data_IF_594931338701
#
_entry.id   IF_594931338701
#
_cell.length_a   1.000
_cell.length_b   1.000
_cell.length_c   1.000
_cell.angle_alpha   90.00
_cell.angle_beta   90.00
_cell.angle_gamma   90.00
#
_symmetry.space_group_name_H-M   'P 1'
#
loop_
_entity.id
_entity.type
_entity.pdbx_description
1 polymer ?
#
# COMPACT_ATOMS: atom_id res chain seq x y z
N UNK A 1 7.79 16.47 12.86
CA UNK A 1 7.51 16.44 11.53
C UNK A 1 8.41 15.45 10.65
N UNK A 2 8.30 14.42 10.81
CA UNK A 2 9.62 13.49 9.58
C UNK A 2 8.99 13.25 8.22
N UNK A 3 9.52 14.73 7.77
CA UNK A 3 9.91 15.15 6.03
C UNK A 3 9.94 13.29 5.21
N UNK A 4 8.58 13.03 4.77
CA UNK A 4 8.55 11.91 3.79
C UNK A 4 9.83 12.31 2.66
N UNK A 5 11.34 11.52 2.67
CA UNK A 5 11.79 11.22 1.64
C UNK A 5 11.17 9.81 1.17
N UNK A 6 10.46 10.18 -0.42
CA UNK A 6 9.72 9.08 -1.16
C UNK A 6 10.87 8.44 -1.01
N UNK A 7 10.71 7.25 -0.20
CA UNK A 7 12.10 6.04 -0.47
C UNK A 7 11.33 4.52 -1.43
N UNK A 8 10.37 5.00 -1.85
CA UNK A 8 9.53 3.82 -2.44
C UNK A 8 8.32 4.57 -3.32
N UNK A 9 8.09 4.33 -4.58
CA UNK A 9 7.13 5.08 -5.36
C UNK A 9 6.90 3.90 -6.40
N UNK A 10 5.36 4.30 -7.01
CA UNK A 10 4.84 3.95 -8.23
C UNK A 10 4.59 5.14 -9.30
N UNK A 11 5.44 4.67 -10.61
CA UNK A 11 4.81 5.27 -11.91
C UNK A 11 4.10 4.48 -12.75
N UNK A 12 3.01 5.35 -13.09
CA UNK A 12 1.73 4.69 -14.04
C UNK A 12 1.63 6.02 -14.98
N UNK A 13 2.75 6.61 -15.70
CA UNK A 13 2.79 7.85 -16.39
C UNK A 13 2.48 7.22 -18.02
N UNK A 14 3.14 5.80 -17.94
CA UNK A 14 3.51 6.34 -19.30
C UNK A 14 2.58 4.58 -19.81
N UNK A 15 1.65 4.45 -18.46
CA UNK A 15 0.79 2.97 -18.81
C UNK A 15 0.04 3.10 -20.22
N UNK A 16 -0.70 4.12 -20.56
CA UNK A 16 -1.43 4.10 -21.67
C UNK A 16 -0.24 4.76 -23.09
N UNK A 17 0.57 4.53 -23.07
CA UNK A 17 1.82 4.62 -24.62
C UNK A 17 2.37 3.44 -24.55
N UNK A 18 2.84 2.89 -23.47
CA UNK A 18 3.86 1.16 -23.58
C UNK A 18 3.26 0.53 -22.45
N UNK A 19 2.60 0.38 -22.02
CA UNK A 19 1.70 -0.61 -21.28
C UNK A 19 2.82 -1.13 -20.04
N UNK A 20 3.76 0.07 -19.58
CA UNK A 20 4.83 -0.23 -18.66
C UNK A 20 4.21 0.55 -16.99
N UNK A 21 4.09 -0.12 -15.57
CA UNK A 21 4.03 0.60 -14.62
C UNK A 21 5.57 0.78 -13.75
N UNK A 22 5.93 1.46 -13.54
CA UNK A 22 7.72 1.35 -13.28
C UNK A 22 7.16 1.66 -11.33
N UNK A 23 7.54 0.57 -10.59
CA UNK A 23 8.31 0.80 -8.87
C UNK A 23 9.66 1.22 -8.90
N UNK A 24 9.94 2.55 -8.02
CA UNK A 24 11.02 2.77 -7.77
C UNK A 24 11.17 2.42 -6.41
N UNK A 25 12.22 1.60 -6.36
CA UNK A 25 12.42 1.54 -4.87
C UNK A 25 14.28 2.09 -4.34
N UNK A 26 14.06 3.24 -3.81
CA UNK A 26 15.30 4.34 -3.59
C UNK A 26 16.31 4.09 -2.55
N UNK A 27 15.66 3.54 -1.28
CA UNK A 27 16.05 3.05 -0.13
C UNK A 27 16.16 1.65 0.12
N UNK A 28 17.65 1.18 -0.25
CA UNK A 28 17.68 -0.87 0.10
C UNK A 28 17.63 -1.13 1.45
N UNK A 29 18.27 0.16 2.08
CA UNK A 29 19.01 -0.38 3.52
C UNK A 29 17.61 -0.14 4.17
N UNK A 30 16.93 -0.91 4.47
CA UNK A 30 15.20 -0.90 5.02
C UNK A 30 15.24 -2.61 6.00
N UNK A 31 14.63 -2.38 7.21
CA UNK A 31 14.28 -3.96 7.70
C UNK A 31 13.41 -4.67 6.34
N UNK A 32 13.79 -6.06 6.35
CA UNK A 32 13.25 -6.90 5.57
C UNK A 32 11.51 -6.58 4.97
N UNK A 33 10.92 -7.09 6.49
CA UNK A 33 9.61 -7.12 6.23
C UNK A 33 8.51 -5.17 5.79
N UNK A 34 9.66 -4.55 5.74
CA UNK A 34 9.21 -2.99 5.78
C UNK A 34 9.39 -2.79 4.29
N UNK A 35 10.53 -3.58 3.78
CA UNK A 35 10.86 -3.64 2.30
C UNK A 35 9.62 -4.20 1.32
N UNK A 36 9.34 -5.82 1.98
CA UNK A 36 8.27 -6.65 1.83
C UNK A 36 6.95 -5.67 1.81
N UNK A 37 6.67 -4.94 2.81
CA UNK A 37 5.58 -3.92 3.22
C UNK A 37 5.33 -2.62 2.22
N UNK A 38 6.95 -2.38 1.73
CA UNK A 38 6.63 -0.97 0.61
C UNK A 38 6.34 -2.01 -0.57
N UNK A 39 6.91 -2.91 -0.86
CA UNK A 39 6.62 -3.61 -2.56
C UNK A 39 5.33 -4.16 -2.82
N UNK A 40 4.83 -4.37 -1.83
CA UNK A 40 3.45 -5.00 -1.61
C UNK A 40 2.39 -3.39 -1.73
N UNK A 41 2.90 -2.07 -1.35
CA UNK A 41 1.87 -1.06 -1.40
C UNK A 41 1.96 -0.59 -2.50
N UNK A 42 3.47 -0.74 -3.44
CA UNK A 42 3.21 -0.33 -4.42
C UNK A 42 3.28 -1.17 -5.68
N UNK A 43 2.53 -2.24 -5.56
CA UNK A 43 2.34 -3.47 -6.27
C UNK A 43 0.73 -2.89 -6.27
N UNK A 44 0.67 -2.28 -5.43
CA UNK A 44 -1.14 -2.03 -5.33
C UNK A 44 -1.24 -1.14 -6.23
N UNK A 45 -1.01 -0.31 -5.66
CA UNK A 45 -0.92 1.19 -6.77
C UNK A 45 -0.70 0.88 -8.33
N UNK A 46 0.27 0.05 -8.97
CA UNK A 46 0.28 -0.54 -10.36
C UNK A 46 -0.64 -1.29 -10.71
N UNK A 47 -1.17 -2.03 -9.86
CA UNK A 47 -2.01 -3.02 -9.76
C UNK A 47 -3.90 -1.80 -10.27
N UNK A 48 -3.85 -0.76 -9.58
CA UNK A 48 -4.42 0.23 -9.56
C UNK A 48 -4.79 0.99 -10.97
N UNK A 49 -3.11 1.05 -10.90
CA UNK A 49 -2.41 2.08 -12.92
C UNK A 49 -3.12 0.98 -13.87
N UNK A 50 -2.87 -0.47 -13.69
CA UNK A 50 -3.32 -1.61 -14.79
C UNK A 50 -4.73 -0.98 -14.73
N UNK A 51 -5.69 -1.29 -14.15
CA UNK A 51 -6.98 -1.89 -13.67
C UNK A 51 -7.66 -0.52 -14.91
N UNK A 52 -7.30 0.78 -14.32
CA UNK A 52 -7.81 1.94 -14.62
C UNK A 52 -7.53 2.29 -16.30
N UNK A 53 -6.35 1.68 -16.94
CA UNK A 53 -5.80 1.75 -18.03
C UNK A 53 -6.55 0.82 -18.96
N UNK A 54 -6.74 -0.55 -18.03
CA UNK A 54 -7.77 -1.28 -19.17
C UNK A 54 -8.96 -1.21 -18.74
N UNK A 55 -9.85 -0.04 -18.14
CA UNK A 55 -10.82 -0.01 -17.79
C UNK A 55 -11.39 1.19 -19.02
N UNK A 56 -10.57 1.83 -19.47
CA UNK A 56 -10.61 3.19 -20.08
C UNK A 56 -10.63 2.66 -21.68
N UNK A 57 -9.42 1.46 -21.81
CA UNK A 57 -10.09 0.63 -23.18
C UNK A 57 -11.16 -0.17 -22.89
N UNK A 58 -11.99 -0.22 -22.51
CA UNK A 58 -12.85 -0.96 -22.25
C UNK A 58 -12.60 -2.62 -22.37
N UNK A 59 -11.39 -3.17 -21.72
CA UNK A 59 -10.90 -4.59 -21.76
C UNK A 59 -11.35 -5.33 -20.59
N UNK A 60 -11.77 -4.61 -19.30
CA UNK A 60 -12.63 -4.89 -18.22
C UNK A 60 -13.47 -3.74 -18.03
N UNK A 61 -14.14 -4.42 -17.20
CA UNK A 61 -15.50 -3.78 -16.53
C UNK A 61 -15.24 -2.62 -15.00
N UNK A 62 -15.30 -1.37 -15.53
CA UNK A 62 -14.99 -0.34 -14.49
C UNK A 62 -15.84 -0.73 -13.00
N UNK A 63 -17.18 -1.88 -13.51
CA UNK A 63 -18.36 -1.55 -12.29
C UNK A 63 -17.50 -2.74 -11.11
N UNK A 64 -16.43 -3.59 -11.96
CA UNK A 64 -15.59 -4.66 -10.77
C UNK A 64 -15.10 -4.16 -9.86
N UNK A 65 -14.58 -2.36 -9.96
CA UNK A 65 -14.37 -1.91 -8.83
C UNK A 65 -14.93 -0.48 -8.70
N UNK A 66 -16.54 -0.47 -8.50
CA UNK A 66 -16.92 0.61 -9.10
C UNK A 66 -16.59 2.13 -7.73
N UNK A 67 -16.27 1.47 -6.46
CA UNK A 67 -15.20 2.37 -5.58
C UNK A 67 -13.99 3.48 -6.02
N UNK A 68 -13.64 2.44 -6.71
CA UNK A 68 -12.28 3.25 -6.89
C UNK A 68 -12.77 4.61 -8.08
N UNK A 69 -14.09 4.28 -8.94
CA UNK A 69 -13.92 5.27 -10.08
C UNK A 69 -14.73 6.40 -9.38
N UNK A 70 -16.30 5.51 -8.01
CA UNK A 70 -16.28 6.80 -7.23
C UNK A 70 -15.39 7.81 -7.02
N UNK A 71 -14.40 7.29 -5.81
CA UNK A 71 -13.22 8.50 -5.52
C UNK A 71 -12.68 9.12 -6.70
N UNK A 72 -12.30 8.64 -7.99
CA UNK A 72 -11.48 8.98 -8.95
C UNK A 72 -12.72 10.30 -9.49
N UNK A 73 -13.97 10.60 -9.63
CA UNK A 73 -14.72 11.17 -9.71
C UNK A 73 -14.68 12.26 -8.67
N UNK A 74 -15.12 11.94 -7.59
CA UNK A 74 -15.03 12.76 -6.34
C UNK A 74 -13.76 13.66 -6.22
N UNK A 75 -12.92 12.88 -6.41
CA UNK A 75 -11.45 14.18 -6.69
C UNK A 75 -11.57 15.07 -7.76
N UNK A 76 -12.49 14.91 -8.19
CA UNK A 76 -12.61 15.91 -9.87
C UNK A 76 -11.87 17.42 -9.42
N UNK A 77 -11.39 18.12 -8.70
CA UNK A 77 -10.70 18.92 -8.59
C UNK A 77 -9.32 19.25 -8.57
N UNK A 78 -8.24 18.11 -8.38
CA UNK A 78 -7.02 18.01 -8.97
C UNK A 78 -6.72 16.68 -9.90
N UNK A 79 -7.48 17.03 -10.81
CA UNK A 79 -6.33 16.71 -12.04
C UNK A 79 -6.24 15.31 -13.00
N UNK A 80 -5.94 14.27 -11.97
CA UNK A 80 -5.73 13.11 -13.30
C UNK A 80 -5.87 11.77 -11.87
N UNK A 81 -4.71 10.59 -12.29
CA UNK A 81 -5.21 9.34 -11.50
C UNK A 81 -4.71 9.69 -9.84
N UNK A 82 -6.01 10.37 -9.10
CA UNK A 82 -5.35 10.91 -8.22
C UNK A 82 -4.62 9.86 -7.15
N UNK A 83 -2.95 10.75 -6.35
CA UNK A 83 -3.13 9.57 -5.70
C UNK A 83 -3.91 9.58 -4.73
N UNK A 84 -4.33 10.58 -4.02
CA UNK A 84 -5.58 10.51 -2.96
C UNK A 84 -6.35 9.10 -3.22
N UNK A 85 -7.10 8.97 -4.43
CA UNK A 85 -8.16 8.44 -4.52
C UNK A 85 -7.69 7.52 -4.53
N UNK A 86 -6.42 6.76 -4.87
CA UNK A 86 -5.69 5.56 -4.47
C UNK A 86 -5.44 5.34 -3.35
N UNK A 87 -4.78 5.88 -2.43
CA UNK A 87 -4.97 5.92 -1.00
C UNK A 87 -5.92 5.89 -0.25
N UNK A 88 -6.98 6.48 -0.41
CA UNK A 88 -8.47 6.48 -0.39
C UNK A 88 -8.62 4.80 -0.04
N UNK A 89 -8.59 4.61 -1.67
CA UNK A 89 -9.44 2.86 -2.02
C UNK A 89 -8.10 1.89 -1.52
N UNK A 90 -6.91 2.29 -0.92
CA UNK A 90 -6.08 1.02 0.09
C UNK A 90 -6.30 1.36 1.15
N UNK A 91 -6.72 2.35 1.91
CA UNK A 91 -7.39 2.54 2.93
C UNK A 91 -8.24 1.16 3.03
N UNK A 92 -9.33 1.54 2.86
CA UNK A 92 -10.68 0.98 2.63
C UNK A 92 -10.47 -0.40 2.60
N UNK A 93 -9.78 -1.16 1.87
CA UNK A 93 -9.55 -2.44 0.81
C UNK A 93 -8.34 -3.09 1.61
N UNK A 94 -7.17 -2.61 1.35
CA UNK A 94 -5.81 -3.44 1.48
C UNK A 94 -4.98 -3.32 2.20
N UNK A 95 -5.59 -2.12 3.81
CA UNK A 95 -4.39 -2.35 5.07
C UNK A 95 -4.58 -3.79 5.87
N UNK A 96 -5.78 -4.35 5.57
CA UNK A 96 -5.74 -5.57 6.48
C UNK A 96 -5.00 -6.66 5.37
N UNK A 97 -5.25 -7.00 3.93
CA UNK A 97 -4.59 -7.82 3.43
C UNK A 97 -2.93 -7.53 3.19
N UNK A 98 -2.28 -6.06 3.22
CA UNK A 98 -0.88 -6.03 3.44
C UNK A 98 -0.75 -6.61 4.94
N UNK A 99 -1.19 -6.36 6.27
CA UNK A 99 -1.00 -6.84 7.44
C UNK A 99 -1.01 -8.27 7.50
N UNK A 100 -1.67 -8.95 6.48
CA UNK A 100 -1.74 -10.22 6.50
C UNK A 100 -0.57 -10.86 6.18
N UNK A 101 -0.37 -10.72 4.71
CA UNK A 101 0.65 -10.94 3.49
C UNK A 101 1.97 -11.04 4.54
N UNK A 102 2.10 -9.57 5.34
CA UNK A 102 3.80 -9.38 6.03
C UNK A 102 3.74 -10.65 7.11
N UNK A 103 2.54 -10.61 7.86
CA UNK A 103 2.31 -11.51 8.79
C UNK A 103 2.85 -12.81 8.51
N UNK A 104 2.06 -13.32 7.54
CA UNK A 104 2.44 -14.38 6.85
C UNK A 104 3.97 -15.05 6.57
N UNK A 105 4.67 -13.82 5.75
CA UNK A 105 5.87 -13.95 5.62
C UNK A 105 6.74 -14.11 6.70
N UNK A 106 5.92 -13.18 7.93
CA UNK A 106 7.26 -13.98 9.35
C UNK A 106 6.29 -14.90 9.72
N UNK A 107 5.88 -15.85 9.01
CA UNK A 107 5.42 -17.13 10.08
C UNK A 107 4.51 -17.13 10.94
N UNK A 108 3.56 -16.01 10.63
CA UNK A 108 2.52 -15.76 11.42
C UNK A 108 2.93 -15.93 13.25
N UNK A 109 4.09 -15.31 13.80
CA UNK A 109 4.39 -15.31 15.02
C UNK A 109 3.79 -14.76 16.10
N UNK A 110 3.51 -13.33 15.83
CA UNK A 110 2.84 -12.56 16.50
C UNK A 110 1.16 -12.40 15.83
N UNK A 111 0.48 -11.67 16.67
CA UNK A 111 -1.47 -11.70 16.87
C UNK A 111 -1.53 -10.56 15.35
N UNK A 112 -2.44 -10.36 14.11
CA UNK A 112 -2.98 -9.51 13.74
C UNK A 112 -2.40 -7.83 13.84
N UNK A 113 -2.70 -7.85 14.78
CA UNK A 113 -2.52 -6.40 15.03
C UNK A 113 -1.17 -5.94 15.11
N UNK A 114 -0.25 -6.71 15.75
CA UNK A 114 1.47 -6.27 15.47
C UNK A 114 1.33 -6.28 14.14
N UNK A 115 0.89 -6.49 13.26
CA UNK A 115 1.33 -6.02 11.60
C UNK A 115 0.45 -5.32 11.11
N UNK A 116 -0.61 -4.52 11.53
CA UNK A 116 -1.37 -3.46 11.32
C UNK A 116 -0.51 -2.65 10.84
N UNK A 117 0.17 -2.19 11.68
CA UNK A 117 1.25 -0.99 11.31
C UNK A 117 1.73 -1.07 9.83
N UNK A 118 2.20 -2.20 9.30
CA UNK A 118 2.53 -2.00 7.82
C UNK A 118 1.68 -1.92 6.96
N UNK A 119 0.28 -2.55 7.30
CA UNK A 119 -0.37 -2.31 6.40
C UNK A 119 -0.87 -0.80 6.58
N UNK A 120 -1.00 0.13 7.42
CA UNK A 120 -1.31 1.62 7.43
C UNK A 120 -0.38 2.45 7.28
N UNK A 121 1.02 1.90 6.85
CA UNK A 121 2.40 2.91 6.64
C UNK A 121 1.83 3.55 5.30
N UNK A 122 1.59 5.10 5.28
CA UNK A 122 1.61 5.53 4.29
C UNK A 122 -0.05 5.66 4.38
N UNK A 123 -1.07 5.10 4.50
CA UNK A 123 -2.39 5.40 4.36
C UNK A 123 -3.31 5.98 5.71
N UNK A 124 -2.17 6.21 6.52
CA UNK A 124 -3.32 6.93 7.96
C UNK A 124 -3.73 8.44 8.14
N UNK A 125 -3.45 8.74 6.69
CA UNK A 125 -4.13 10.25 6.83
C UNK A 125 -4.68 9.95 5.69
N UNK A 126 -4.90 9.20 4.85
CA UNK A 126 -6.37 8.60 3.91
C UNK A 126 -7.58 7.89 4.99
N UNK A 127 -7.72 7.82 6.18
CA UNK A 127 -8.32 7.29 6.68
C UNK A 127 -9.64 8.01 6.95
N UNK A 128 -10.37 8.70 6.23
CA UNK A 128 -11.49 9.35 6.08
C UNK A 128 -12.69 9.00 6.66
N UNK A 129 -12.76 7.52 6.79
CA UNK A 129 -14.03 6.47 7.53
C UNK A 129 -13.75 6.90 9.11
N UNK A 130 -12.20 7.11 9.85
CA UNK A 130 -12.08 6.95 11.16
C UNK A 130 -12.21 6.33 11.76
N UNK A 131 -11.80 4.95 11.28
CA UNK A 131 -11.76 3.34 11.38
C UNK A 131 -10.45 3.38 12.35
N UNK A 132 -9.62 4.01 12.44
CA UNK A 132 -8.29 4.24 13.21
C UNK A 132 -8.34 5.17 13.85
N UNK A 133 -8.74 5.18 15.36
CA UNK A 133 -8.16 5.45 16.48
C UNK A 133 -6.90 6.40 16.55
N UNK A 134 -6.59 7.50 17.14
CA UNK A 134 -5.13 8.26 17.11
C UNK A 134 -4.42 6.68 18.27
N UNK A 135 -5.26 6.37 19.13
CA UNK A 135 -4.83 5.34 20.19
C UNK A 135 -4.19 4.31 19.38
N UNK A 136 -5.25 3.55 18.54
CA UNK A 136 -5.06 2.65 17.83
C UNK A 136 -3.65 2.53 16.86
N UNK A 137 -3.70 3.39 16.33
CA UNK A 137 -2.55 4.01 15.73
C UNK A 137 -1.43 4.10 16.30
N UNK A 138 -0.92 4.52 17.27
CA UNK A 138 0.21 4.76 17.87
C UNK A 138 0.37 3.39 18.85
N UNK A 139 -0.27 2.29 18.80
CA UNK A 139 -0.33 1.10 19.58
C UNK A 139 -0.13 0.14 17.94
N UNK A 140 -0.47 0.73 16.75
CA UNK A 140 0.20 -0.30 15.99
C UNK A 140 1.50 -0.15 15.49
N UNK A 141 2.10 1.51 15.77
CA UNK A 141 3.27 1.61 15.75
C UNK A 141 4.19 0.85 16.86
N UNK A 142 3.98 0.89 18.10
CA UNK A 142 4.61 0.17 18.85
C UNK A 142 4.67 -1.47 18.77
N UNK A 143 3.78 -2.15 18.71
CA UNK A 143 3.29 -3.46 17.89
C UNK A 143 4.61 -3.62 16.85
N UNK A 144 4.31 -2.68 15.93
CA UNK A 144 5.39 -3.61 14.25
C UNK A 144 6.41 -3.01 14.93
N UNK A 145 7.26 -1.72 15.63
CA UNK A 145 8.60 -1.86 16.31
C UNK A 145 9.32 -3.21 16.83
N UNK A 146 8.23 -4.31 17.98
CA UNK A 146 8.48 -5.16 18.26
C UNK A 146 8.95 -6.54 17.22
N UNK A 147 8.05 -6.72 15.86
CA UNK A 147 8.27 -7.50 14.71
C UNK A 147 9.19 -6.85 14.26
N UNK A 148 10.06 -6.06 13.75
CA UNK A 148 10.51 -5.52 13.14
C UNK A 148 11.91 -5.69 14.12
N UNK A 149 12.15 -5.47 15.49
CA UNK A 149 13.26 -5.41 16.18
C UNK A 149 13.20 -7.26 16.46
N UNK A 150 12.48 -8.37 15.89
CA UNK A 150 12.55 -9.33 16.53
C UNK A 150 12.17 -10.15 15.45
N UNK A 151 12.34 -9.38 14.34
CA UNK A 151 12.46 -10.22 12.79
C UNK A 151 14.04 -10.70 12.52
N UNK A 152 14.30 -12.10 12.50
CA UNK A 152 15.49 -12.00 11.78
C UNK A 152 15.10 -13.07 10.73
N UNK A 153 15.33 -11.98 9.43
CA UNK A 153 14.65 -12.55 8.17
C UNK A 153 16.39 -13.35 7.82
N UNK A 154 16.08 -14.94 7.59
CA UNK A 154 17.43 -15.84 7.39
C UNK A 154 17.34 -15.34 5.86
N UNK A 155 18.45 -14.91 5.06
CA UNK A 155 18.36 -15.09 3.38
C UNK A 155 18.60 -16.00 2.75
N UNK A 156 18.96 -16.88 3.68
CA UNK A 156 19.19 -18.20 2.51
C UNK A 156 17.84 -19.32 2.61
N UNK A 157 17.12 -19.05 3.34
CA UNK A 157 15.86 -20.08 3.09
C UNK A 157 14.91 -19.34 1.65
N UNK A 158 15.31 -19.32 0.85
CA UNK A 158 14.73 -19.26 -0.50
C UNK A 158 14.78 -20.48 -0.97
N UNK A 159 14.01 -21.55 -0.75
CA UNK A 159 13.88 -23.04 -1.28
C UNK A 159 12.85 -23.29 -1.79
#
# INVERSE_FOLDING_TARGET
MFKRIDQVCTDGRNIATTDIVTIKIENTNMKSLIAAANILHEGIHAEVFRFVNEANNGNVDANERKRLFDLYRNFKGLSTMSSDAQHVFMAENYVIPIAKAIRQLDNNRYSLNHYMGFGWDGLRDYDYQGVLTPAESREFYELQAIVNENTMFNPTNCN
#
